data_IF_097638291720
#
_entry.id   IF_097638291720
#
_cell.length_a   1.000
_cell.length_b   1.000
_cell.length_c   1.000
_cell.angle_alpha   90.00
_cell.angle_beta   90.00
_cell.angle_gamma   90.00
#
_symmetry.space_group_name_H-M   'P 1'
#
loop_
_entity.id
_entity.type
_entity.pdbx_description
1 polymer ?
#
# COMPACT_ATOMS: atom_id res chain seq x y z
N UNK A 1 9.29 16.52 -8.83
CA UNK A 1 7.86 15.33 -8.72
C UNK A 1 8.17 14.80 -9.81
N UNK A 2 7.21 13.58 -10.12
CA UNK A 2 6.72 13.03 -11.36
C UNK A 2 5.82 13.18 -11.43
N UNK A 3 4.91 12.99 -12.78
CA UNK A 3 3.63 13.78 -13.32
C UNK A 3 2.70 13.13 -12.40
N UNK A 4 2.84 11.88 -11.80
CA UNK A 4 1.64 11.01 -11.10
C UNK A 4 1.97 11.53 -9.59
N UNK A 5 3.22 11.82 -8.94
CA UNK A 5 2.79 12.41 -7.88
C UNK A 5 1.99 13.99 -7.96
N UNK A 6 1.97 14.95 -8.85
CA UNK A 6 1.01 15.89 -8.75
C UNK A 6 0.00 15.33 -8.83
N UNK A 7 -0.60 14.78 -10.33
CA UNK A 7 -2.06 13.81 -10.09
C UNK A 7 -2.60 13.42 -8.95
N UNK A 8 -2.10 13.04 -8.35
CA UNK A 8 -2.25 12.34 -6.87
C UNK A 8 -2.79 13.37 -5.51
N UNK A 9 -1.68 14.23 -5.20
CA UNK A 9 -1.48 15.16 -5.03
C UNK A 9 -3.02 16.17 -5.46
N UNK A 10 -3.54 16.62 -6.46
CA UNK A 10 -4.44 17.27 -6.59
C UNK A 10 -5.47 16.19 -6.50
N UNK A 11 -5.78 14.91 -6.73
CA UNK A 11 -6.30 13.81 -6.05
C UNK A 11 -7.24 14.61 -4.71
N UNK A 12 -5.68 13.98 -4.09
CA UNK A 12 -5.66 14.56 -2.45
C UNK A 12 -6.64 15.59 -2.05
N UNK A 13 -6.22 16.93 -2.98
CA UNK A 13 -6.62 18.21 -2.35
C UNK A 13 -8.18 18.43 -2.39
N UNK A 14 -9.15 17.49 -3.50
CA UNK A 14 -10.35 17.61 -4.14
C UNK A 14 -11.11 17.04 -3.37
N UNK A 15 -10.78 15.25 -2.98
CA UNK A 15 -11.50 14.40 -2.36
C UNK A 15 -12.21 14.86 -0.80
N UNK A 16 -13.65 14.45 -0.75
CA UNK A 16 -14.05 14.56 0.34
C UNK A 16 -13.58 13.31 1.16
N UNK A 17 -13.56 13.29 2.50
CA UNK A 17 -13.52 12.60 3.94
C UNK A 17 -13.69 11.10 3.53
N UNK A 18 -14.89 11.33 2.83
CA UNK A 18 -15.20 9.60 2.70
C UNK A 18 -14.44 9.19 1.19
N UNK A 19 -14.80 9.94 0.40
CA UNK A 19 -13.46 9.54 -0.55
C UNK A 19 -11.99 9.34 -0.13
N UNK A 20 -11.56 9.75 1.22
CA UNK A 20 -10.25 9.56 1.58
C UNK A 20 -10.57 8.26 2.18
N UNK A 21 -11.21 8.00 3.30
CA UNK A 21 -11.49 7.00 3.82
C UNK A 21 -11.90 5.60 2.92
N UNK A 22 -12.48 6.00 1.86
CA UNK A 22 -12.49 4.64 1.23
C UNK A 22 -11.15 4.24 0.32
N UNK A 23 -9.98 5.18 -0.04
CA UNK A 23 -9.38 5.22 -0.51
C UNK A 23 -8.03 4.48 0.11
N UNK A 24 -7.83 4.96 1.67
CA UNK A 24 -7.25 4.36 2.70
C UNK A 24 -7.37 2.80 3.71
N UNK A 25 -8.77 2.51 3.17
CA UNK A 25 -9.58 1.27 3.26
C UNK A 25 -8.78 -0.07 1.97
N UNK A 26 -9.12 0.76 0.77
CA UNK A 26 -8.30 0.22 -0.43
C UNK A 26 -7.05 -0.45 -0.78
N UNK A 27 -6.28 0.74 0.53
CA UNK A 27 -4.70 0.69 -0.11
C UNK A 27 -4.57 -0.61 1.24
N UNK A 28 -5.67 -0.80 2.44
CA UNK A 28 -5.38 -1.47 3.24
C UNK A 28 -5.88 -3.04 2.80
N UNK A 29 -6.55 -3.07 1.98
CA UNK A 29 -7.20 -4.20 1.46
C UNK A 29 -6.31 -4.67 0.04
N UNK A 30 -5.44 -3.97 -0.59
CA UNK A 30 -4.52 -4.09 -1.62
C UNK A 30 -3.19 -4.67 -0.64
N UNK A 31 -3.14 -4.40 0.59
CA UNK A 31 -1.61 -4.46 1.10
C UNK A 31 -1.68 -5.73 1.91
N UNK A 32 -2.92 -6.48 2.35
CA UNK A 32 -3.15 -7.44 2.52
C UNK A 32 -3.38 -8.68 1.61
N UNK A 33 -3.51 -8.68 0.37
CA UNK A 33 -3.83 -8.95 -1.10
C UNK A 33 -2.17 -9.31 -1.32
N UNK A 34 -1.28 -8.42 -0.89
CA UNK A 34 0.02 -8.52 -1.51
C UNK A 34 1.06 -9.48 -0.50
N UNK A 35 0.25 -9.58 0.96
CA UNK A 35 0.98 -10.68 1.72
C UNK A 35 0.71 -11.95 1.86
N UNK A 36 -0.75 -12.06 1.10
CA UNK A 36 -1.25 -13.46 0.43
C UNK A 36 0.04 -14.56 0.60
N UNK A 37 -0.59 -15.88 1.07
CA UNK A 37 0.06 -16.90 0.51
C UNK A 37 0.94 -17.31 -0.67
N UNK A 38 2.27 -17.25 -1.20
CA UNK A 38 2.40 -17.63 -2.29
C UNK A 38 1.68 -18.81 -2.62
N UNK A 39 1.44 -18.44 -4.15
CA UNK A 39 0.30 -19.44 -5.11
C UNK A 39 1.50 -19.39 -6.31
N UNK A 40 1.92 -20.68 -7.07
CA UNK A 40 2.89 -20.12 -7.97
C UNK A 40 1.83 -20.76 -8.84
N UNK A 41 1.10 -21.12 -8.60
CA UNK A 41 -0.63 -21.40 -9.59
C UNK A 41 -0.64 -19.56 -10.28
N UNK A 42 -0.60 -18.92 -9.24
CA UNK A 42 -1.02 -17.42 -10.20
C UNK A 42 -0.04 -16.95 -10.83
N UNK A 43 1.24 -16.96 -10.13
CA UNK A 43 2.06 -16.56 -11.47
C UNK A 43 2.43 -17.31 -12.96
N UNK A 44 1.31 -18.18 -13.12
CA UNK A 44 1.48 -18.82 -14.61
C UNK A 44 2.49 -19.85 -14.91
N UNK A 45 2.67 -20.53 -13.61
CA UNK A 45 4.40 -21.21 -13.57
C UNK A 45 3.68 -22.45 -13.61
N UNK A 46 3.41 -22.83 -15.08
CA UNK A 46 3.24 -24.22 -15.56
C UNK A 46 4.81 -24.54 -16.40
N UNK A 47 5.74 -24.35 -15.28
CA UNK A 47 7.31 -24.75 -15.43
C UNK A 47 8.14 -23.64 -16.33
N UNK A 48 7.77 -22.35 -16.33
CA UNK A 48 8.79 -21.54 -17.14
C UNK A 48 9.75 -20.49 -16.01
N UNK A 49 9.29 -20.58 -14.85
CA UNK A 49 9.88 -19.15 -14.25
C UNK A 49 10.34 -19.81 -13.21
N UNK A 50 11.64 -18.96 -12.43
CA UNK A 50 12.46 -19.18 -11.77
C UNK A 50 11.72 -19.22 -10.51
N UNK A 51 11.74 -20.20 -9.18
CA UNK A 51 10.80 -20.00 -8.58
C UNK A 51 11.47 -18.80 -7.47
N UNK A 52 13.39 -18.78 -7.00
CA UNK A 52 14.06 -17.52 -6.81
C UNK A 52 13.03 -16.36 -6.90
N UNK A 53 12.89 -16.02 -8.28
CA UNK A 53 12.48 -14.69 -8.91
C UNK A 53 11.03 -14.38 -8.48
N UNK A 54 10.33 -15.79 -8.42
CA UNK A 54 8.34 -15.44 -7.81
C UNK A 54 8.48 -14.92 -6.53
N UNK A 55 9.80 -15.72 -5.34
CA UNK A 55 9.65 -15.59 -4.12
C UNK A 55 10.36 -14.23 -4.03
N UNK A 56 11.57 -13.63 -4.21
CA UNK A 56 11.46 -12.10 -4.22
C UNK A 56 10.86 -10.87 -4.73
N UNK A 57 9.58 -11.36 -6.00
CA UNK A 57 8.80 -10.50 -6.45
C UNK A 57 7.65 -10.44 -4.93
N UNK A 58 7.58 -11.31 -4.43
CA UNK A 58 6.84 -11.87 -3.55
C UNK A 58 7.08 -11.03 -2.08
N UNK A 59 8.63 -11.15 -1.87
CA UNK A 59 9.10 -10.29 -0.78
C UNK A 59 9.18 -8.85 -0.81
N UNK A 60 9.20 -8.65 -2.43
CA UNK A 60 9.03 -7.14 -2.24
C UNK A 60 7.71 -6.30 -2.44
N UNK A 61 6.78 -6.67 -3.12
CA UNK A 61 5.52 -6.97 -2.73
C UNK A 61 5.27 -6.76 -1.60
N UNK A 62 5.74 -7.73 -0.32
CA UNK A 62 5.30 -7.59 1.41
C UNK A 62 6.03 -6.62 1.65
N UNK A 63 7.02 -5.91 1.47
CA UNK A 63 7.87 -4.92 2.03
C UNK A 63 7.10 -3.95 1.73
N UNK A 64 6.42 -3.87 0.84
CA UNK A 64 6.11 -2.63 0.05
C UNK A 64 4.53 -2.06 0.86
N UNK A 65 4.09 -3.65 0.89
CA UNK A 65 2.56 -3.38 1.81
C UNK A 65 2.61 -2.93 3.45
N UNK A 66 4.05 -3.62 3.68
CA UNK A 66 4.57 -3.17 5.08
C UNK A 66 4.75 -1.75 5.53
N UNK A 67 5.05 -1.37 4.46
CA UNK A 67 5.35 0.47 4.28
C UNK A 67 4.45 1.17 4.54
N UNK A 68 3.05 0.50 3.49
CA UNK A 68 1.93 1.11 3.51
C UNK A 68 1.08 1.61 4.66
N UNK A 69 0.56 0.55 5.52
CA UNK A 69 0.23 -0.05 6.23
C UNK A 69 1.28 0.98 8.01
N UNK A 70 2.74 0.90 7.72
CA UNK A 70 3.51 1.93 8.93
C UNK A 70 2.90 2.93 8.67
N UNK A 71 3.31 3.81 7.51
CA UNK A 71 2.94 5.06 6.84
C UNK A 71 1.33 5.31 6.93
N UNK A 72 0.70 4.57 7.06
CA UNK A 72 -0.97 4.98 7.46
C UNK A 72 -0.97 4.76 9.19
N UNK A 73 -0.23 4.18 9.61
CA UNK A 73 -0.27 4.01 11.13
C UNK A 73 0.34 5.49 11.60
N UNK A 74 1.57 5.76 11.21
CA UNK A 74 2.40 7.27 11.55
C UNK A 74 1.51 8.41 11.45
N UNK A 75 0.56 8.80 10.06
CA UNK A 75 0.00 9.46 9.85
C UNK A 75 -1.15 9.79 10.76
N UNK A 76 -1.92 8.41 10.80
CA UNK A 76 -3.00 8.62 11.71
C UNK A 76 -2.82 8.63 13.50
N UNK A 77 -1.49 8.32 13.90
CA UNK A 77 -1.29 8.79 15.62
C UNK A 77 -0.81 9.52 15.55
N UNK A 78 0.55 10.23 14.36
CA UNK A 78 1.01 11.54 14.96
C UNK A 78 -0.46 12.48 14.60
N UNK A 79 -1.41 12.73 14.13
CA UNK A 79 -2.92 13.27 14.10
C UNK A 79 -3.62 13.09 15.32
N UNK A 80 -3.24 12.25 16.47
CA UNK A 80 -3.80 11.80 17.81
C UNK A 80 -3.16 12.41 18.64
N UNK A 81 -2.02 12.74 18.23
CA UNK A 81 -1.34 13.56 19.24
C UNK A 81 -1.84 14.77 20.36
N UNK A 82 -2.02 15.01 21.07
CA UNK A 82 -2.78 16.18 21.74
C UNK A 82 -2.02 17.54 21.05
N UNK A 83 -2.43 18.35 20.44
CA UNK A 83 -1.48 19.67 20.37
C UNK A 83 -1.44 20.04 22.00
N UNK A 84 -0.19 20.44 21.95
CA UNK A 84 -0.08 21.20 23.18
C UNK A 84 -0.36 22.63 23.06
N UNK A 85 -1.50 22.99 23.80
CA UNK A 85 -2.52 23.69 24.26
C UNK A 85 -1.76 25.14 24.03
N UNK A 86 -1.89 26.33 23.20
CA UNK A 86 -1.67 26.89 23.02
C UNK A 86 -2.16 28.57 24.58
#
# INVERSE_FOLDING_TARGET
MSDTQQEIEALLEAASREQLIKAVRGALEAAEEARRPLDYGDYGVGHYRDNAVVEAERDARVGVADDVEQSLRLGLTEQAAPQPDK
#
